data_IF_310329106667
#
_entry.id   IF_310329106667
#
_cell.length_a   1.000
_cell.length_b   1.000
_cell.length_c   1.000
_cell.angle_alpha   90.00
_cell.angle_beta   90.00
_cell.angle_gamma   90.00
#
_symmetry.space_group_name_H-M   'P 1'
#
loop_
_entity.id
_entity.type
_entity.pdbx_description
1 polymer ?
#
# COMPACT_ATOMS: atom_id res chain seq x y z
N UNK A 1 -2.95 10.48 -18.30
CA UNK A 1 -2.23 9.91 -17.39
C UNK A 1 -2.64 8.68 -16.68
N UNK A 2 -2.79 7.41 -16.24
CA UNK A 2 -2.96 6.93 -15.34
C UNK A 2 -1.88 7.19 -14.14
N UNK A 3 -2.58 7.05 -12.93
CA UNK A 3 -1.64 7.22 -11.74
C UNK A 3 -1.84 5.81 -10.37
N UNK A 4 -0.62 5.20 -10.37
CA UNK A 4 -0.89 4.32 -9.68
C UNK A 4 -0.94 4.74 -7.97
N UNK A 5 -1.64 4.32 -7.21
CA UNK A 5 -1.42 4.13 -5.57
C UNK A 5 0.29 4.37 -5.06
N UNK A 6 0.69 3.36 -5.80
CA UNK A 6 1.94 2.94 -5.30
C UNK A 6 3.20 4.07 -5.51
N UNK A 7 2.60 4.88 -6.33
CA UNK A 7 3.50 6.10 -6.86
C UNK A 7 3.13 7.06 -5.92
N UNK A 8 2.20 7.49 -5.87
CA UNK A 8 1.32 8.56 -4.78
C UNK A 8 1.94 8.14 -3.44
N UNK A 9 1.91 6.62 -2.56
CA UNK A 9 2.63 6.58 -1.18
C UNK A 9 3.97 6.52 -1.22
N UNK A 10 4.46 6.08 -2.43
CA UNK A 10 6.19 6.09 -2.25
C UNK A 10 6.63 7.49 -2.11
N UNK A 11 6.31 8.64 -2.82
CA UNK A 11 6.28 9.77 -2.69
C UNK A 11 5.92 10.34 -1.74
N UNK A 12 5.43 9.86 -0.79
CA UNK A 12 5.00 10.77 0.30
C UNK A 12 5.67 10.44 1.70
N UNK A 13 5.88 8.83 2.08
CA UNK A 13 5.90 8.11 2.49
C UNK A 13 7.33 7.54 2.48
N UNK A 14 7.92 7.33 0.90
CA UNK A 14 9.35 6.58 1.00
C UNK A 14 8.93 4.98 0.85
N UNK A 15 10.06 4.20 1.12
CA UNK A 15 9.81 3.31 1.16
C UNK A 15 8.84 2.35 2.02
N UNK A 16 8.15 1.26 0.71
CA UNK A 16 6.75 0.35 1.58
C UNK A 16 7.38 -0.73 2.20
N UNK A 17 8.55 -0.85 2.30
CA UNK A 17 8.96 -2.18 2.71
C UNK A 17 8.68 -2.31 4.26
N UNK A 18 8.28 -3.39 4.76
CA UNK A 18 7.87 -3.61 5.87
C UNK A 18 8.71 -3.62 7.50
N UNK A 19 10.25 -3.43 6.83
CA UNK A 19 11.47 -3.90 7.36
C UNK A 19 12.31 -2.80 6.92
N UNK A 20 13.08 -2.39 7.90
CA UNK A 20 14.47 -1.86 7.29
C UNK A 20 15.65 -2.30 6.98
N UNK A 21 15.62 -4.22 7.56
CA UNK A 21 16.22 -5.32 7.12
C UNK A 21 16.14 -5.95 5.63
N UNK A 22 14.58 -5.59 5.27
CA UNK A 22 13.96 -5.68 3.44
C UNK A 22 15.01 -4.69 2.76
N UNK A 23 14.82 -3.26 3.27
CA UNK A 23 15.83 -2.73 1.96
C UNK A 23 17.49 -2.32 2.18
N UNK A 24 17.94 -2.98 3.64
CA UNK A 24 18.87 -3.02 3.64
C UNK A 24 19.43 -4.07 4.59
N UNK A 25 20.20 -4.89 4.09
CA UNK A 25 20.50 -6.59 4.67
C UNK A 25 21.13 -6.51 5.58
N UNK A 26 22.20 -5.78 5.56
CA UNK A 26 23.61 -5.10 6.60
C UNK A 26 23.00 -4.88 7.74
N UNK A 27 21.98 -3.90 7.98
CA UNK A 27 21.45 -3.67 9.08
C UNK A 27 20.88 -4.69 10.24
N UNK A 28 20.64 -5.64 9.90
CA UNK A 28 20.26 -7.17 10.75
C UNK A 28 21.26 -7.99 10.45
N UNK A 29 21.66 -8.69 11.41
CA UNK A 29 22.75 -9.68 11.79
C UNK A 29 21.90 -11.02 11.77
N UNK A 30 20.68 -11.19 11.39
CA UNK A 30 19.84 -12.51 11.68
C UNK A 30 19.15 -12.52 9.72
N UNK A 31 19.35 -11.64 9.18
CA UNK A 31 18.89 -11.77 7.61
C UNK A 31 19.40 -13.10 6.64
N UNK A 32 20.57 -13.89 7.27
CA UNK A 32 20.73 -15.37 6.48
C UNK A 32 19.82 -16.71 7.28
N UNK A 33 18.99 -16.39 7.80
CA UNK A 33 18.07 -17.06 9.00
C UNK A 33 17.17 -16.72 9.32
N UNK A 34 16.45 -15.58 9.12
CA UNK A 34 14.85 -15.17 9.55
C UNK A 34 13.87 -15.22 8.78
N UNK A 35 13.06 -16.19 9.69
CA UNK A 35 12.38 -16.90 8.84
C UNK A 35 11.52 -15.88 9.03
N UNK A 36 11.30 -14.48 9.89
CA UNK A 36 10.21 -13.37 10.03
C UNK A 36 10.24 -12.59 8.26
N UNK A 37 11.32 -12.53 8.31
CA UNK A 37 11.97 -11.31 7.12
C UNK A 37 11.36 -11.85 5.65
N UNK A 38 11.82 -13.48 5.68
CA UNK A 38 11.06 -13.76 4.50
C UNK A 38 9.25 -13.53 4.37
N UNK A 39 8.63 -13.51 5.77
CA UNK A 39 7.40 -13.45 5.43
C UNK A 39 6.87 -12.39 5.41
N UNK A 40 7.84 -11.03 6.02
CA UNK A 40 7.59 -9.29 5.62
C UNK A 40 7.97 -9.17 4.24
N UNK A 41 8.85 -9.81 3.99
CA UNK A 41 9.02 -9.53 1.97
C UNK A 41 7.42 -10.38 1.21
N UNK A 42 6.92 -11.24 1.39
CA UNK A 42 5.89 -12.02 1.31
C UNK A 42 4.77 -11.36 0.93
N UNK A 43 4.50 -10.50 2.17
CA UNK A 43 3.98 -9.91 3.01
C UNK A 43 3.77 -8.06 1.83
N UNK A 44 5.22 -7.56 1.61
CA UNK A 44 5.42 -6.35 1.11
C UNK A 44 5.08 -6.62 -0.54
N UNK A 45 5.55 -7.67 -1.10
CA UNK A 45 5.07 -7.74 -2.33
C UNK A 45 3.43 -7.82 -2.25
N UNK A 46 2.66 -8.43 -1.97
CA UNK A 46 1.41 -8.59 -1.64
C UNK A 46 0.76 -7.26 -1.57
N UNK A 47 1.25 -6.21 -0.84
CA UNK A 47 0.95 -4.90 -0.47
C UNK A 47 1.23 -3.89 -1.47
N UNK A 48 2.46 -4.32 -2.21
CA UNK A 48 2.59 -3.41 -3.83
C UNK A 48 2.20 -3.96 -4.96
N UNK A 49 1.96 -4.83 -4.97
CA UNK A 49 0.57 -5.47 -6.09
C UNK A 49 -0.74 -5.03 -6.04
N UNK A 50 -1.52 -4.68 -4.30
CA UNK A 50 -2.55 -3.86 -4.29
C UNK A 50 -2.30 -2.05 -4.82
N UNK A 51 -1.10 -1.89 -4.31
CA UNK A 51 -0.91 -0.38 -4.73
C UNK A 51 -1.00 -0.33 -5.96
N UNK A 52 -0.19 -1.24 -7.14
CA UNK A 52 0.27 -0.68 -8.46
C UNK A 52 -1.06 -1.43 -9.30
N UNK A 53 -2.14 -1.99 -8.79
CA UNK A 53 -3.09 -2.33 -9.76
C UNK A 53 -4.02 -1.60 -9.08
N UNK A 54 -4.30 -0.89 -8.31
CA UNK A 54 -5.08 0.26 -7.73
C UNK A 54 -4.74 1.92 -8.25
N UNK A 55 -5.65 2.45 -9.00
CA UNK A 55 -4.92 3.71 -9.58
C UNK A 55 -5.95 5.05 -8.70
N UNK A 56 -5.50 6.28 -8.80
CA UNK A 56 -5.89 7.61 -8.29
C UNK A 56 -7.67 7.76 -9.22
N UNK A 57 -7.82 6.92 -10.09
CA UNK A 57 -9.53 6.86 -10.34
C UNK A 57 -10.20 6.20 -10.17
N UNK A 58 -9.47 4.92 -9.68
CA UNK A 58 -10.25 3.42 -8.96
C UNK A 58 -10.69 4.66 -7.63
N UNK A 59 -9.94 4.86 -7.19
CA UNK A 59 -10.13 5.46 -5.38
C UNK A 59 -11.22 6.42 -5.41
N UNK A 60 -11.34 7.46 -6.92
CA UNK A 60 -12.58 8.60 -6.85
C UNK A 60 -13.63 7.41 -6.85
N UNK A 61 -13.87 6.68 -8.39
CA UNK A 61 -14.89 5.58 -8.28
C UNK A 61 -15.16 5.08 -6.74
N UNK A 62 -14.28 4.63 -6.25
CA UNK A 62 -15.01 3.80 -4.89
C UNK A 62 -15.31 4.64 -3.82
N UNK A 63 -14.82 6.22 -3.83
CA UNK A 63 -15.60 7.19 -3.13
C UNK A 63 -16.71 7.47 -3.49
N UNK A 64 -16.91 7.30 -4.87
CA UNK A 64 -18.55 7.91 -4.72
C UNK A 64 -19.27 6.94 -5.19
N UNK A 65 -19.21 5.67 -5.33
CA UNK A 65 -19.97 4.17 -4.52
C UNK A 65 -20.34 4.41 -3.14
N UNK A 66 -19.58 4.81 -2.46
CA UNK A 66 -19.75 4.97 -1.14
C UNK A 66 -20.22 6.41 -0.50
N UNK A 67 -20.45 6.81 -1.23
CA UNK A 67 -20.93 8.08 -1.06
C UNK A 67 -22.46 7.83 -1.70
N UNK A 68 -22.88 7.68 -2.65
CA UNK A 68 -24.15 6.87 -3.29
C UNK A 68 -25.16 5.91 -2.05
N UNK A 69 -24.34 5.42 -1.59
CA UNK A 69 -24.59 4.71 -0.17
C UNK A 69 -24.89 5.52 1.07
N UNK A 70 -24.82 6.94 1.55
CA UNK A 70 -24.99 7.63 2.37
C UNK A 70 -26.58 8.03 2.06
N UNK A 71 -27.24 7.68 2.41
CA UNK A 71 -28.69 8.51 2.33
C UNK A 71 -29.14 10.05 2.55
N UNK A 72 -29.36 10.96 2.07
CA UNK A 72 -28.99 12.00 2.44
C UNK A 72 -29.94 12.19 3.74
N UNK A 73 -29.25 12.85 4.85
CA UNK A 73 -29.42 13.32 5.83
C UNK A 73 -30.11 14.61 6.08
N UNK A 74 -31.20 14.37 6.02
CA UNK A 74 -32.52 15.30 5.37
C UNK A 74 -32.44 16.79 4.52
N UNK A 75 -33.93 16.36 4.03
CA UNK A 75 -35.21 17.26 3.64
C UNK A 75 -35.27 17.49 4.66
N UNK A 76 -35.45 18.91 5.47
CA UNK A 76 -36.45 19.26 6.32
C UNK A 76 -35.89 20.75 5.66
#
# INVERSE_FOLDING_TARGET
AQIALKKVIEALEGSLSLAECIDSPRVCRRVSACVTRDLLEEMGEKITEVLESTTLEDMVNRARAKQKLRPLMYSI
#
